data_IF_068327311487
#
_entry.id   IF_068327311487
#
_cell.length_a   1.000
_cell.length_b   1.000
_cell.length_c   1.000
_cell.angle_alpha   90.00
_cell.angle_beta   90.00
_cell.angle_gamma   90.00
#
_symmetry.space_group_name_H-M   'P 1'
#
loop_
_entity.id
_entity.type
_entity.pdbx_description
1 polymer ?
#
# COMPACT_ATOMS: atom_id res chain seq x y z
N UNK A 1 10.07 -1.04 3.83
CA UNK A 1 8.51 -1.09 3.95
C UNK A 1 8.28 -1.21 5.78
N UNK A 2 6.91 -0.35 5.82
CA UNK A 2 6.16 -0.40 6.95
C UNK A 2 5.61 -1.00 7.44
N UNK A 3 4.66 -1.80 8.19
CA UNK A 3 3.49 -2.46 8.62
C UNK A 3 3.10 -1.54 9.64
N UNK A 4 1.84 -0.77 9.01
CA UNK A 4 0.97 0.38 10.13
C UNK A 4 -0.11 -0.69 10.71
N UNK A 5 -0.30 -0.23 11.44
CA UNK A 5 -1.39 -0.95 12.32
C UNK A 5 -2.40 -0.02 12.33
N UNK A 6 -3.36 0.52 12.22
CA UNK A 6 -3.47 2.15 12.32
C UNK A 6 -4.77 2.04 13.52
N UNK A 7 -4.86 2.70 14.70
CA UNK A 7 -5.65 3.24 15.47
C UNK A 7 -5.71 4.55 15.58
N UNK A 8 -6.53 5.17 16.18
CA UNK A 8 -6.87 6.41 16.62
C UNK A 8 -5.50 7.46 17.44
N UNK A 9 -5.36 8.63 17.00
CA UNK A 9 -3.93 9.35 17.62
C UNK A 9 -4.80 9.19 19.52
N UNK A 10 -3.80 8.66 20.42
CA UNK A 10 -3.96 9.02 21.94
C UNK A 10 -3.46 10.86 21.66
N UNK A 11 -4.61 11.49 23.19
CA UNK A 11 -5.25 10.98 24.40
C UNK A 11 -6.85 11.45 23.53
N UNK A 12 -7.98 10.72 23.87
CA UNK A 12 -7.77 9.81 24.45
C UNK A 12 -7.30 8.28 24.23
N UNK A 13 -7.15 7.25 24.47
CA UNK A 13 -6.78 5.84 24.00
C UNK A 13 -7.91 5.24 23.49
N UNK A 14 -7.62 5.30 21.89
CA UNK A 14 -8.46 3.81 21.08
C UNK A 14 -8.01 2.49 20.61
N UNK A 15 -8.80 1.50 20.70
CA UNK A 15 -8.54 0.33 19.76
C UNK A 15 -9.10 0.40 18.74
N UNK A 16 -9.91 1.64 17.62
CA UNK A 16 -10.76 1.58 16.71
C UNK A 16 -9.87 2.32 15.90
N UNK A 17 -9.53 2.28 14.22
CA UNK A 17 -8.77 2.76 13.43
C UNK A 17 -9.58 4.02 12.72
N UNK A 18 -8.83 5.30 12.45
CA UNK A 18 -8.94 6.20 12.42
C UNK A 18 -8.38 7.07 11.17
N UNK A 19 -7.21 6.41 10.94
CA UNK A 19 -6.54 6.59 9.93
C UNK A 19 -5.60 7.68 10.16
N UNK A 20 -5.83 8.16 11.05
CA UNK A 20 -5.14 9.65 11.24
C UNK A 20 -3.44 9.63 11.37
N UNK A 21 -2.90 8.29 11.90
CA UNK A 21 -1.74 8.19 11.90
C UNK A 21 -1.54 8.02 10.68
N UNK A 22 -1.53 7.63 9.54
CA UNK A 22 -1.00 7.27 8.52
C UNK A 22 -0.74 8.19 7.69
N UNK A 23 -2.43 8.94 7.49
CA UNK A 23 -2.76 9.93 6.90
C UNK A 23 -1.75 11.20 7.25
N UNK A 24 -1.43 11.56 8.53
CA UNK A 24 -0.40 13.05 8.99
C UNK A 24 1.30 12.05 8.33
N UNK A 25 1.53 10.98 7.74
CA UNK A 25 2.69 10.56 7.24
C UNK A 25 3.00 10.94 5.51
N UNK A 26 1.55 11.30 5.25
CA UNK A 26 1.05 11.55 4.14
C UNK A 26 1.88 12.00 3.01
N UNK A 27 2.23 12.99 3.50
CA UNK A 27 3.80 14.00 3.02
C UNK A 27 5.42 14.08 3.42
N UNK A 28 5.57 12.96 3.98
CA UNK A 28 6.54 12.85 4.32
C UNK A 28 7.71 11.60 2.68
N UNK A 29 7.00 11.14 1.95
CA UNK A 29 7.59 10.12 1.27
C UNK A 29 7.26 9.15 0.64
N UNK A 30 6.72 8.67 1.84
CA UNK A 30 6.26 6.93 1.83
C UNK A 30 4.86 7.00 0.80
N UNK A 31 5.27 5.62 -0.25
CA UNK A 31 3.70 5.30 -0.85
C UNK A 31 2.73 4.36 0.41
N UNK A 32 1.79 4.78 0.53
CA UNK A 32 0.79 3.82 1.44
C UNK A 32 -0.06 3.00 0.54
N UNK A 33 -0.33 1.72 0.97
CA UNK A 33 -1.36 0.60 0.37
C UNK A 33 -2.54 0.63 1.61
N UNK A 34 -3.61 0.74 1.31
CA UNK A 34 -4.61 0.29 2.34
C UNK A 34 -5.53 -1.13 1.98
N UNK A 35 -5.29 -2.18 2.94
CA UNK A 35 -5.80 -3.50 2.35
C UNK A 35 -6.87 -3.65 3.55
N UNK A 36 -7.43 -4.31 2.71
CA UNK A 36 -8.82 -4.81 3.60
C UNK A 36 -9.03 -5.76 4.32
N UNK A 37 -8.70 -7.16 3.70
CA UNK A 37 -8.16 -8.27 4.64
C UNK A 37 -7.15 -8.87 4.85
N UNK A 38 -6.44 -9.85 5.66
CA UNK A 38 -5.85 -10.12 6.01
C UNK A 38 -4.99 -10.82 5.16
N UNK A 39 -5.37 -11.97 4.30
CA UNK A 39 -4.90 -12.26 2.93
C UNK A 39 -4.09 -11.52 2.13
N UNK A 40 -4.53 -9.78 2.03
CA UNK A 40 -4.65 -8.46 1.21
C UNK A 40 -3.05 -8.04 1.85
N UNK A 41 -3.16 -8.24 3.24
CA UNK A 41 -2.14 -7.83 4.15
C UNK A 41 -0.45 -8.50 3.62
N UNK A 42 -0.90 -9.42 3.77
CA UNK A 42 0.00 -10.38 3.59
C UNK A 42 0.67 -10.13 1.92
N UNK A 43 0.17 -10.06 1.04
CA UNK A 43 0.42 -10.15 -0.27
C UNK A 43 0.98 -8.45 -0.72
N UNK A 44 0.60 -7.53 -0.09
CA UNK A 44 0.48 -6.41 -0.05
C UNK A 44 1.83 -6.06 0.58
N UNK A 45 2.74 -6.83 1.61
CA UNK A 45 3.87 -6.71 1.91
C UNK A 45 4.57 -7.26 0.70
N UNK A 46 4.59 -8.49 0.08
CA UNK A 46 5.29 -8.53 -1.18
C UNK A 46 5.77 -7.51 -1.49
N UNK A 47 4.56 -7.41 -2.63
CA UNK A 47 4.02 -6.21 -3.46
C UNK A 47 4.54 -4.99 -2.92
N UNK A 48 4.81 -4.49 -1.98
CA UNK A 48 5.17 -3.61 -0.99
C UNK A 48 7.07 -3.57 -1.55
N UNK A 49 7.67 -4.88 -0.65
CA UNK A 49 9.10 -5.04 -1.33
C UNK A 49 9.52 -4.84 -2.89
N UNK A 50 8.80 -5.34 -3.17
CA UNK A 50 8.96 -5.49 -4.87
C UNK A 50 8.46 -3.91 -5.98
N UNK A 51 7.89 -3.32 -5.10
CA UNK A 51 7.67 -1.85 -5.62
C UNK A 51 8.67 -0.92 -5.12
N UNK A 52 9.07 -0.78 -3.77
CA UNK A 52 10.05 -0.11 -2.93
C UNK A 52 11.56 -0.42 -3.15
N UNK A 53 11.94 -1.61 -3.85
CA UNK A 53 13.19 -1.82 -4.67
C UNK A 53 13.19 -1.49 -5.91
N UNK A 54 12.15 -1.41 -6.39
CA UNK A 54 11.95 -1.27 -7.84
C UNK A 54 13.36 0.00 -7.97
N UNK A 55 14.18 0.06 -9.38
CA UNK A 55 14.64 1.39 -9.08
C UNK A 55 14.10 2.81 -9.87
N UNK A 56 13.07 2.55 -10.56
CA UNK A 56 12.48 3.64 -10.82
C UNK A 56 11.38 4.19 -10.12
N UNK A 57 11.33 3.74 -8.68
CA UNK A 57 10.51 4.06 -7.62
C UNK A 57 11.41 4.42 -6.52
N UNK A 58 12.31 3.28 -6.15
CA UNK A 58 13.08 3.79 -4.35
C UNK A 58 12.56 4.79 -3.65
N UNK A 59 11.00 4.50 -3.36
CA UNK A 59 10.31 5.30 -1.81
C UNK A 59 10.49 4.11 -1.32
N UNK A 60 10.39 4.54 -0.09
CA UNK A 60 9.63 3.83 1.61
C UNK A 60 8.30 3.54 0.69
N UNK A 61 7.86 2.50 1.57
CA UNK A 61 6.18 2.14 1.88
C UNK A 61 5.75 1.67 3.18
N UNK A 62 4.40 2.25 3.26
CA UNK A 62 3.78 1.68 4.20
C UNK A 62 2.74 0.98 3.70
N UNK A 63 2.27 -0.73 4.54
CA UNK A 63 0.79 -1.68 4.14
C UNK A 63 0.15 -1.25 5.61
N UNK A 64 -0.64 -0.67 5.23
CA UNK A 64 -1.58 -0.16 6.35
C UNK A 64 -2.79 -1.33 6.78
N UNK A 65 -3.18 -1.63 7.43
CA UNK A 65 -3.99 -2.47 8.09
C UNK A 65 -4.90 -1.91 9.76
N UNK A 66 -5.98 -2.13 9.28
CA UNK A 66 -6.46 -1.44 10.62
C UNK A 66 -6.24 -2.28 12.13
N UNK A 67 -6.04 -1.54 12.97
CA UNK A 67 -6.13 -2.39 14.37
C UNK A 67 -7.58 -2.40 14.57
N UNK A 68 -7.40 -3.63 15.61
CA UNK A 68 -8.29 -4.16 16.31
C UNK A 68 -9.51 -4.99 15.37
N UNK A 69 -9.69 -4.27 13.76
CA UNK A 69 -10.42 -4.99 12.99
C UNK A 69 -9.61 -5.98 12.72
N UNK A 70 -8.09 -5.75 12.04
CA UNK A 70 -7.58 -7.45 11.14
C UNK A 70 -6.45 -7.27 11.87
N UNK A 71 -5.92 -6.16 12.88
CA UNK A 71 -4.83 -6.99 13.71
C UNK A 71 -5.08 -8.06 14.64
N UNK A 72 -6.77 -8.42 15.38
CA UNK A 72 -7.45 -9.18 16.28
C UNK A 72 -7.94 -10.52 15.70
N UNK A 73 -8.66 -10.10 14.46
CA UNK A 73 -9.47 -11.22 13.94
C UNK A 73 -8.51 -11.69 13.22
N UNK A 74 -8.81 -13.46 13.45
CA UNK A 74 -8.13 -15.05 13.04
C UNK A 74 -8.90 -14.87 11.34
N UNK A 75 -8.10 -14.99 10.53
CA UNK A 75 -8.51 -15.22 9.49
C UNK A 75 -8.10 -16.29 8.62
N UNK A 76 -8.37 -17.25 7.67
CA UNK A 76 -7.24 -18.34 6.86
C UNK A 76 -6.87 -16.80 6.50
N UNK A 77 -5.48 -17.45 6.08
CA UNK A 77 -4.70 -17.12 4.57
C UNK A 77 -3.89 -18.16 4.38
N UNK A 78 -3.51 -17.76 2.60
CA UNK A 78 -2.86 -18.82 1.97
C UNK A 78 -1.40 -18.04 1.73
N UNK A 79 -0.90 -18.83 2.61
CA UNK A 79 0.47 -18.74 2.64
C UNK A 79 1.47 -19.18 1.15
N UNK A 80 1.94 -18.29 0.56
CA UNK A 80 2.36 -18.82 -1.07
C UNK A 80 3.91 -19.80 -0.98
N UNK A 81 4.14 -20.63 -1.56
CA UNK A 81 5.26 -21.32 -1.91
C UNK A 81 6.62 -20.89 -1.55
N UNK A 82 7.36 -21.30 -0.77
CA UNK A 82 8.76 -20.36 -1.13
C UNK A 82 9.70 -19.62 -2.42
N UNK A 83 9.65 -20.69 -3.11
CA UNK A 83 10.06 -20.99 -4.47
C UNK A 83 9.18 -19.72 -5.64
N UNK A 84 7.77 -19.80 -5.24
CA UNK A 84 7.13 -18.30 -5.68
C UNK A 84 7.65 -17.48 -5.43
N UNK A 85 7.88 -17.36 -4.44
CA UNK A 85 8.02 -15.77 -3.41
C UNK A 85 9.57 -15.30 -3.85
N UNK A 86 10.49 -16.55 -3.71
CA UNK A 86 12.08 -16.05 -3.99
C UNK A 86 11.91 -15.42 -6.18
N UNK A 87 10.57 -15.73 -6.56
CA UNK A 87 10.65 -15.84 -8.02
C UNK A 87 10.26 -14.02 -8.33
N UNK A 88 9.23 -13.86 -7.49
CA UNK A 88 8.83 -12.82 -7.38
C UNK A 88 9.77 -11.69 -6.72
N UNK A 89 10.64 -11.77 -5.62
CA UNK A 89 11.26 -11.05 -4.48
C UNK A 89 12.77 -11.98 -5.39
N UNK A 90 13.06 -11.45 -6.26
CA UNK A 90 14.94 -11.65 -6.47
C UNK A 90 15.93 -10.61 -5.22
N UNK A 91 16.39 -11.49 -5.07
CA UNK A 91 17.65 -10.64 -3.83
C UNK A 91 18.06 -9.06 -4.10
N UNK A 92 17.33 -8.36 -3.31
CA UNK A 92 17.98 -6.85 -3.47
C UNK A 92 19.21 -6.40 -4.07
N UNK A 93 19.67 -5.68 -4.83
CA UNK A 93 20.78 -5.25 -5.42
C UNK A 93 21.00 -3.67 -5.79
N UNK A 94 22.08 -3.11 -4.42
CA UNK A 94 21.62 -1.80 -4.38
C UNK A 94 22.40 -1.37 -5.38
N UNK A 95 21.52 -0.49 -6.40
CA UNK A 95 22.35 -0.15 -7.69
C UNK A 95 23.09 1.48 -7.83
N UNK A 96 22.22 2.18 -6.58
CA UNK A 96 22.75 3.45 -6.32
C UNK A 96 23.97 4.02 -5.19
N UNK A 97 23.20 3.26 -3.39
CA UNK A 97 23.75 3.63 -2.79
C UNK A 97 23.62 2.44 -1.93
N UNK A 98 24.86 1.70 -1.27
CA UNK A 98 24.61 0.77 -0.01
C UNK A 98 25.64 0.93 1.25
N UNK A 99 25.57 0.73 2.12
CA UNK A 99 25.62 0.94 3.61
C UNK A 99 27.15 -0.37 3.43
N UNK A 100 27.94 0.01 3.68
CA UNK A 100 29.29 -0.94 3.58
C UNK A 100 30.81 -0.13 4.49
N UNK A 101 31.07 -0.98 5.34
CA UNK A 101 32.09 0.02 6.04
C UNK A 101 33.50 -0.47 5.40
N UNK A 102 33.62 -1.36 4.58
CA UNK A 102 34.74 -1.51 4.08
C UNK A 102 34.92 -0.22 2.56
N UNK A 103 33.80 0.64 2.24
CA UNK A 103 33.83 1.35 1.39
C UNK A 103 32.71 2.48 1.64
N UNK A 104 33.23 3.27 2.57
CA UNK A 104 32.01 4.27 3.68
C UNK A 104 31.87 5.39 2.32
N UNK A 105 30.40 5.48 2.53
CA UNK A 105 30.34 6.46 1.59
C UNK A 105 29.08 7.39 2.20
N UNK A 106 28.94 9.19 2.19
CA UNK A 106 28.02 9.79 3.16
C UNK A 106 26.69 9.85 2.07
N UNK A 107 25.80 9.10 2.62
CA UNK A 107 24.22 9.86 2.13
C UNK A 107 23.48 10.28 3.35
N UNK A 108 22.65 11.61 2.42
CA UNK A 108 21.84 12.40 3.08
C UNK A 108 22.88 13.69 2.55
N UNK A 109 22.23 14.52 1.52
CA UNK A 109 23.19 15.85 1.66
C UNK A 109 22.25 17.17 2.38
N UNK A 110 22.94 17.80 3.17
CA UNK A 110 22.34 18.78 3.27
C UNK A 110 22.19 19.60 2.60
N UNK A 111 20.86 20.13 2.20
CA UNK A 111 20.54 21.24 0.91
C UNK A 111 20.32 22.59 1.79
N UNK A 112 21.25 23.28 1.29
CA UNK A 112 21.09 24.70 1.97
C UNK A 112 20.68 25.68 0.47
N UNK A 113 19.43 26.42 0.95
CA UNK A 113 18.95 27.20 -0.48
C UNK A 113 17.58 26.53 -0.80
N UNK A 114 16.80 27.03 -1.58
CA UNK A 114 15.42 26.58 -2.15
C UNK A 114 15.07 25.72 -3.39
N UNK A 115 16.04 26.23 -3.89
CA UNK A 115 16.10 25.69 -5.42
C UNK A 115 16.44 24.59 -5.70
N UNK A 116 17.52 23.58 -4.62
CA UNK A 116 17.70 22.48 -4.86
C UNK A 116 16.65 22.05 -3.89
N UNK A 117 16.37 22.05 -2.86
CA UNK A 117 15.29 21.53 -1.95
C UNK A 117 14.03 20.91 -2.93
N UNK A 118 13.44 22.03 -3.82
CA UNK A 118 12.81 22.14 -4.11
C UNK A 118 13.07 20.49 -5.74
N UNK A 119 13.49 20.91 -6.22
CA UNK A 119 14.42 19.73 -6.99
C UNK A 119 13.95 18.80 -6.33
N UNK A 120 14.92 18.18 -5.07
CA UNK A 120 14.81 17.09 -4.75
C UNK A 120 13.24 16.83 -4.58
N UNK A 121 12.32 17.43 -4.18
CA UNK A 121 11.13 17.15 -3.87
C UNK A 121 10.15 16.86 -5.07
N UNK A 122 10.56 17.80 -6.66
CA UNK A 122 10.28 17.36 -7.50
C UNK A 122 10.39 16.10 -8.00
N UNK A 123 11.69 15.62 -8.09
CA UNK A 123 12.27 14.02 -8.45
C UNK A 123 11.29 13.07 -6.69
N UNK A 124 11.05 13.23 -6.25
CA UNK A 124 9.77 12.44 -5.14
C UNK A 124 8.49 12.43 -5.80
N UNK A 125 8.29 13.44 -6.23
CA UNK A 125 7.04 13.64 -6.71
C UNK A 125 6.90 12.71 -7.84
N UNK A 126 8.02 12.68 -9.07
CA UNK A 126 8.20 11.80 -9.90
C UNK A 126 8.03 10.32 -9.81
N UNK A 127 8.97 10.06 -8.87
CA UNK A 127 8.92 8.86 -9.21
C UNK A 127 8.03 8.43 -7.68
N UNK A 128 6.70 8.88 -7.11
CA UNK A 128 5.25 8.41 -6.99
C UNK A 128 4.62 8.85 -7.93
N UNK A 129 4.79 9.55 -8.51
CA UNK A 129 3.78 8.89 -10.09
C UNK A 129 3.94 7.90 -10.78
N UNK A 130 5.28 7.84 -11.05
CA UNK A 130 5.55 6.71 -11.52
C UNK A 130 5.47 5.42 -10.31
N UNK A 131 5.38 5.28 -9.31
CA UNK A 131 5.09 4.27 -9.01
C UNK A 131 3.71 3.53 -9.20
N UNK A 132 2.73 4.30 -9.86
CA UNK A 132 1.47 3.89 -10.06
C UNK A 132 1.48 2.92 -11.36
N UNK A 133 2.00 2.91 -12.26
CA UNK A 133 2.60 2.58 -13.36
C UNK A 133 3.13 1.14 -13.14
N UNK A 134 4.29 1.51 -12.03
CA UNK A 134 5.51 -0.06 -11.52
C UNK A 134 4.21 -0.78 -10.81
N UNK A 135 3.28 -0.03 -10.22
CA UNK A 135 2.40 -0.86 -9.23
C UNK A 135 1.46 -1.95 -10.18
N UNK A 136 1.23 -1.49 -11.12
CA UNK A 136 0.21 -1.79 -12.72
C UNK A 136 1.15 -3.28 -12.84
N UNK A 137 2.21 -3.06 -13.13
CA UNK A 137 3.58 -4.12 -13.68
C UNK A 137 3.22 -5.02 -12.58
N UNK A 138 3.52 -4.79 -11.28
CA UNK A 138 3.99 -5.85 -10.16
C UNK A 138 2.72 -6.42 -10.09
N UNK A 139 1.47 -6.21 -10.08
CA UNK A 139 0.49 -6.49 -9.33
C UNK A 139 -0.29 -7.67 -10.69
N UNK A 140 0.41 -7.00 -12.06
CA UNK A 140 0.11 -8.41 -13.19
C UNK A 140 1.08 -9.45 -13.08
N UNK A 141 2.12 -9.18 -12.45
CA UNK A 141 3.58 -10.05 -12.15
C UNK A 141 2.72 -11.43 -10.75
N UNK A 142 2.12 -10.79 -10.49
CA UNK A 142 1.71 -10.83 -9.09
C UNK A 142 0.19 -11.96 -8.92
N UNK A 143 -0.14 -11.91 -10.16
CA UNK A 143 -1.60 -12.37 -10.51
C UNK A 143 -1.18 -13.54 -11.26
N UNK A 144 -0.16 -13.13 -12.14
CA UNK A 144 0.34 -14.88 -12.82
C UNK A 144 0.90 -15.76 -11.88
N UNK A 145 1.49 -15.15 -10.64
CA UNK A 145 2.45 -16.37 -9.73
C UNK A 145 1.20 -16.84 -8.97
N UNK A 146 1.02 -15.88 -8.16
CA UNK A 146 -0.17 -16.16 -7.27
C UNK A 146 -1.64 -16.51 -7.30
N UNK A 147 -2.22 -15.86 -8.39
CA UNK A 147 -3.57 -16.27 -8.51
C UNK A 147 -4.29 -15.20 -7.89
N UNK A 148 -4.03 -14.64 -7.66
CA UNK A 148 -4.39 -13.24 -6.88
C UNK A 148 -4.38 -12.29 -7.61
N UNK A 149 -5.44 -11.28 -8.18
CA UNK A 149 -5.20 -9.84 -8.41
C UNK A 149 -5.61 -8.56 -7.79
N UNK A 150 -4.80 -7.79 -7.83
CA UNK A 150 -4.82 -6.51 -6.94
C UNK A 150 -4.44 -5.49 -7.99
N UNK A 151 -5.42 -3.99 -7.69
CA UNK A 151 -5.37 -2.57 -8.17
C UNK A 151 -5.41 -1.75 -7.66
N UNK A 152 -4.96 -0.58 -8.37
CA UNK A 152 -4.84 0.80 -7.48
C UNK A 152 -6.34 1.17 -6.76
N UNK A 153 -6.83 1.01 -7.38
CA UNK A 153 -8.72 1.16 -7.50
C UNK A 153 -9.18 -0.37 -7.24
N UNK A 154 -9.82 -1.03 -6.20
CA UNK A 154 -10.77 -1.91 -6.54
C UNK A 154 -12.59 -1.40 -7.03
N UNK A 155 -13.12 -1.08 -7.99
CA UNK A 155 -14.62 -1.30 -8.40
C UNK A 155 -15.52 -2.31 -7.95
N UNK A 156 -16.19 -2.39 -7.06
CA UNK A 156 -17.27 -3.91 -6.64
C UNK A 156 -18.53 -3.59 -7.40
N UNK A 157 -19.45 -3.57 -8.61
CA UNK A 157 -20.64 -3.96 -8.38
C UNK A 157 -21.08 -2.08 -9.44
N UNK A 158 -19.61 -1.60 -10.04
CA UNK A 158 -19.64 -0.05 -10.20
C UNK A 158 -20.11 0.25 -11.81
N UNK A 159 -20.09 -0.58 -12.58
CA UNK A 159 -20.43 -1.03 -14.08
C UNK A 159 -22.10 -0.04 -14.49
N UNK A 160 -23.00 0.08 -13.56
CA UNK A 160 -24.49 0.49 -13.69
C UNK A 160 -25.09 1.41 -12.39
N UNK A 161 -23.81 1.36 -11.59
CA UNK A 161 -23.92 2.32 -10.48
C UNK A 161 -24.43 4.19 -10.92
N UNK A 162 -25.58 4.16 -10.35
CA UNK A 162 -25.81 5.51 -10.18
C UNK A 162 -25.42 6.00 -8.92
N UNK A 163 -25.31 5.68 -7.60
CA UNK A 163 -24.73 5.82 -6.58
C UNK A 163 -23.47 4.90 -6.07
N UNK A 164 -21.93 5.48 -6.08
CA UNK A 164 -20.53 5.17 -5.67
C UNK A 164 -20.53 5.38 -4.10
N UNK A 165 -20.18 4.80 -3.66
CA UNK A 165 -19.18 4.78 -2.30
C UNK A 165 -17.84 4.83 -2.51
N UNK A 166 -16.59 5.49 -2.18
CA UNK A 166 -15.44 5.35 -1.69
C UNK A 166 -15.21 4.89 -0.33
N UNK A 167 -14.18 3.96 -0.31
CA UNK A 167 -13.93 3.75 1.19
C UNK A 167 -12.85 2.65 0.93
N UNK A 168 -12.04 2.63 2.46
CA UNK A 168 -11.08 1.64 2.18
C UNK A 168 -10.70 1.01 3.70
N UNK A 169 -9.28 0.25 3.54
CA UNK A 169 -9.41 -0.92 4.53
C UNK A 169 -10.26 -1.93 4.71
N UNK A 170 -10.56 -2.13 5.46
CA UNK A 170 -11.86 -3.08 6.41
C UNK A 170 -13.14 -2.87 6.20
N UNK A 171 -13.16 -1.28 6.16
CA UNK A 171 -14.84 -1.11 6.00
C UNK A 171 -15.32 -1.09 4.49
N UNK A 172 -14.71 -1.62 3.58
CA UNK A 172 -14.46 -1.88 2.88
C UNK A 172 -15.39 -3.03 2.38
N UNK A 173 -15.13 -4.32 3.36
CA UNK A 173 -15.63 -5.20 3.42
C UNK A 173 -17.55 -4.83 3.25
N UNK A 174 -17.43 -3.61 4.75
CA UNK A 174 -19.01 -3.65 5.23
C UNK A 174 -19.75 -2.87 3.71
N UNK A 175 -18.73 -2.09 3.39
CA UNK A 175 -19.52 -1.26 2.37
C UNK A 175 -19.70 -2.35 1.07
N UNK A 176 -19.16 -3.33 0.67
CA UNK A 176 -19.81 -4.55 -0.19
C UNK A 176 -21.26 -4.99 0.32
N UNK A 177 -21.35 -5.31 1.39
CA UNK A 177 -22.26 -5.66 1.98
C UNK A 177 -23.66 -4.69 1.71
N UNK A 178 -23.08 -3.78 2.50
CA UNK A 178 -24.08 -2.33 2.14
C UNK A 178 -24.94 -2.33 0.96
N UNK A 179 -23.85 -2.28 -0.14
CA UNK A 179 -24.26 -2.54 -1.84
C UNK A 179 -24.89 -3.63 -1.85
N UNK A 180 -24.40 -4.77 -1.48
CA UNK A 180 -25.47 -5.96 -1.90
C UNK A 180 -26.79 -5.67 -1.23
N UNK A 181 -27.51 -5.38 -0.57
CA UNK A 181 -27.96 -4.92 0.60
C UNK A 181 -29.21 -3.89 -0.16
N UNK A 182 -28.51 -2.53 -0.43
CA UNK A 182 -29.21 -1.76 -1.46
C UNK A 182 -29.70 -1.93 -2.76
N UNK A 183 -29.01 -3.26 -3.55
CA UNK A 183 -29.41 -3.50 -4.50
C UNK A 183 -30.61 -4.38 -4.70
N UNK A 184 -30.75 -5.51 -3.62
CA UNK A 184 -32.29 -6.04 -2.84
C UNK A 184 -32.83 -5.14 -2.94
N UNK A 185 -32.72 -4.50 -2.47
CA UNK A 185 -34.19 -2.62 -2.71
C UNK A 185 -33.96 -2.01 -4.19
N UNK A 186 -33.54 -2.32 -4.88
CA UNK A 186 -33.79 -1.66 -6.23
C UNK A 186 -32.67 -0.71 -6.48
N UNK A 187 -31.86 -0.01 -5.26
CA UNK A 187 -30.75 1.07 -5.52
C UNK A 187 -29.83 0.45 -6.27
N UNK A 188 -29.10 1.19 -7.21
CA UNK A 188 -27.89 1.21 -8.01
C UNK A 188 -26.93 1.54 -7.92
N UNK A 189 -25.86 0.53 -6.49
CA UNK A 189 -25.08 1.45 -5.92
C UNK A 189 -23.95 0.64 -6.11
N UNK A 190 -23.05 1.37 -6.21
CA UNK A 190 -21.13 0.39 -6.29
C UNK A 190 -20.55 0.67 -5.27
N UNK A 191 -19.12 0.40 -5.20
CA UNK A 191 -18.16 0.65 -3.85
C UNK A 191 -16.91 0.37 -5.07
#
# INVERSE_FOLDING_TARGET
VMVNVSRGLSAPITLEPDHNDILAARDSGFLQIHCETCQEVLDSILMAYRLAEDERVLLPMFVNMDGFHLSFTREPVEVPDINEVRRFLPPYQPNHAFFKASQPMAQGLAVIGGSPYSYFKYQMHLASMKALDVYKEIAGEFEEIFGRSYNTIEGYMTEDAEHVLIMSNSFSTLGKDAVKKARERGVKAGL
#
